data_IF_018127964573
#
_entry.id   IF_018127964573
#
_cell.length_a   1.000
_cell.length_b   1.000
_cell.length_c   1.000
_cell.angle_alpha   90.00
_cell.angle_beta   90.00
_cell.angle_gamma   90.00
#
_symmetry.space_group_name_H-M   'P 1'
#
loop_
_entity.id
_entity.type
_entity.pdbx_description
1 polymer ?
#
# COMPACT_ATOMS: atom_id res chain seq x y z
N UNK A 1 36.20 19.60 -3.70
CA UNK A 1 34.77 19.15 -4.49
C UNK A 1 33.26 18.70 -3.57
N UNK A 2 32.54 19.40 -3.21
CA UNK A 2 32.02 18.87 -1.81
C UNK A 2 30.47 18.23 -2.84
N UNK A 3 30.92 16.92 -2.05
CA UNK A 3 29.66 16.32 -2.77
C UNK A 3 28.18 16.25 -1.73
N UNK A 4 27.29 16.01 -2.48
CA UNK A 4 26.04 16.48 -2.05
C UNK A 4 25.43 15.09 -1.95
N UNK A 5 25.28 14.55 -1.00
CA UNK A 5 24.52 13.26 -0.55
C UNK A 5 23.10 13.15 -0.37
N UNK A 6 22.72 11.93 -1.26
CA UNK A 6 21.23 11.99 -2.08
C UNK A 6 20.38 11.56 -0.42
N UNK A 7 19.56 12.68 -0.07
CA UNK A 7 18.70 12.36 0.83
C UNK A 7 18.01 11.24 0.85
N UNK A 8 17.90 10.24 1.58
CA UNK A 8 17.01 9.15 2.10
C UNK A 8 15.73 9.69 2.52
N UNK A 9 14.71 9.21 1.32
CA UNK A 9 13.07 9.09 1.88
C UNK A 9 13.08 8.42 3.02
N UNK A 10 12.86 8.43 4.57
CA UNK A 10 12.36 7.57 5.30
C UNK A 10 10.63 7.53 5.22
N UNK A 11 10.12 6.78 5.71
CA UNK A 11 8.63 6.23 5.35
C UNK A 11 7.96 7.43 6.63
N UNK A 12 8.33 8.27 7.58
CA UNK A 12 8.10 9.45 8.06
C UNK A 12 8.06 10.45 7.05
N UNK A 13 8.41 10.22 6.50
CA UNK A 13 8.55 11.58 5.49
C UNK A 13 7.42 11.53 4.11
N UNK A 14 6.50 10.48 4.25
CA UNK A 14 5.44 10.38 3.07
C UNK A 14 4.68 10.44 4.04
N UNK A 15 4.23 10.21 5.38
CA UNK A 15 3.06 10.27 5.78
C UNK A 15 3.17 11.78 6.01
N UNK A 16 4.24 12.60 6.78
CA UNK A 16 4.05 13.84 6.56
C UNK A 16 4.13 14.84 5.81
N UNK A 17 4.10 14.55 4.54
CA UNK A 17 3.81 14.17 3.40
C UNK A 17 2.20 14.42 2.88
N UNK A 18 1.49 13.19 2.82
CA UNK A 18 0.33 13.06 3.14
C UNK A 18 -0.73 14.10 3.93
N UNK A 19 0.01 14.18 5.21
CA UNK A 19 -0.60 15.20 6.55
C UNK A 19 -0.70 16.77 5.11
N UNK A 20 0.57 16.96 4.99
CA UNK A 20 0.48 18.54 4.48
C UNK A 20 0.11 18.36 2.98
N UNK A 21 -0.25 17.42 1.92
CA UNK A 21 -0.98 17.51 0.93
C UNK A 21 -2.40 17.69 1.08
N UNK A 22 -2.72 16.90 2.22
CA UNK A 22 -4.33 16.86 2.88
C UNK A 22 -4.54 18.27 3.13
N UNK A 23 -3.78 18.91 4.01
CA UNK A 23 -3.95 20.67 4.63
C UNK A 23 -3.78 21.30 2.88
N UNK A 24 -2.85 21.03 2.10
CA UNK A 24 -3.34 21.82 0.40
C UNK A 24 -4.20 21.47 -0.54
N UNK A 25 -5.34 20.63 0.12
CA UNK A 25 -6.60 20.97 -0.43
C UNK A 25 -7.36 22.04 -0.12
N UNK A 26 -8.30 22.61 -1.58
CA UNK A 26 -8.95 24.00 -1.50
C UNK A 26 -10.14 23.60 0.28
N UNK A 27 -10.06 24.02 0.71
CA UNK A 27 -11.25 24.21 2.31
C UNK A 27 -12.84 23.89 1.55
N UNK A 28 -13.06 24.14 -0.01
CA UNK A 28 -14.24 23.85 -0.16
C UNK A 28 -14.23 22.38 -0.43
N UNK A 29 -13.35 21.77 -1.13
CA UNK A 29 -13.34 20.37 -1.91
C UNK A 29 -13.23 19.74 -0.43
N UNK A 30 -12.10 19.67 0.27
CA UNK A 30 -12.44 19.29 1.63
C UNK A 30 -13.49 18.70 2.49
N UNK A 31 -14.00 20.36 2.46
CA UNK A 31 -15.23 19.77 3.29
C UNK A 31 -16.66 18.96 2.19
N UNK A 32 -16.70 18.86 0.97
CA UNK A 32 -16.96 18.33 -0.40
C UNK A 32 -17.04 16.72 -0.17
N UNK A 33 -15.82 16.25 0.08
CA UNK A 33 -15.32 15.45 0.41
C UNK A 33 -15.48 14.73 1.55
N UNK A 34 -15.86 15.55 2.99
CA UNK A 34 -16.04 14.87 4.29
C UNK A 34 -17.26 14.73 4.04
N UNK A 35 -18.38 15.13 3.34
CA UNK A 35 -20.15 14.69 3.13
C UNK A 35 -20.21 14.01 2.28
N UNK A 36 -19.42 13.60 1.24
CA UNK A 36 -19.31 12.29 0.15
C UNK A 36 -18.88 11.51 0.66
N UNK A 37 -17.90 11.21 2.22
CA UNK A 37 -17.78 10.43 3.05
C UNK A 37 -18.52 9.43 3.72
N UNK A 38 -19.27 10.81 4.43
CA UNK A 38 -20.60 10.49 5.05
C UNK A 38 -21.86 9.89 4.73
N UNK A 39 -22.13 10.28 3.16
CA UNK A 39 -22.87 9.82 2.19
C UNK A 39 -22.96 8.24 1.66
N UNK A 40 -21.23 8.15 1.54
CA UNK A 40 -20.86 6.75 1.43
C UNK A 40 -21.27 5.51 2.63
N UNK A 41 -20.59 6.42 3.81
CA UNK A 41 -20.85 5.58 4.88
C UNK A 41 -22.21 5.05 4.76
N UNK A 42 -23.11 6.28 5.15
CA UNK A 42 -24.72 5.83 5.15
C UNK A 42 -25.09 5.14 4.13
N UNK A 43 -25.12 5.07 2.53
CA UNK A 43 -25.09 4.35 1.77
C UNK A 43 -24.91 2.68 2.11
N UNK A 44 -23.88 2.64 2.04
CA UNK A 44 -22.89 1.14 2.54
C UNK A 44 -23.44 0.83 3.89
N UNK A 45 -23.63 1.22 4.76
CA UNK A 45 -24.71 1.08 5.88
C UNK A 45 -26.09 0.14 5.59
N UNK A 46 -26.83 1.20 4.90
CA UNK A 46 -28.31 0.96 4.55
C UNK A 46 -28.56 -0.22 3.53
N UNK A 47 -27.82 -0.38 2.47
CA UNK A 47 -27.71 -1.35 1.78
C UNK A 47 -27.35 -3.00 2.32
N UNK A 48 -26.12 -2.82 3.14
CA UNK A 48 -25.75 -3.95 4.06
C UNK A 48 -26.64 -4.79 4.68
N UNK A 49 -27.87 -3.56 5.07
CA UNK A 49 -28.91 -4.24 6.18
C UNK A 49 -30.57 -4.46 5.74
N UNK A 50 -30.69 -3.56 3.98
CA UNK A 50 -31.90 -3.45 3.63
C UNK A 50 -31.92 -4.63 2.17
N UNK A 51 -30.87 -4.91 1.42
CA UNK A 51 -30.58 -5.09 0.17
C UNK A 51 -31.44 -6.61 0.15
N UNK A 52 -32.48 -6.96 -0.79
CA UNK A 52 -33.38 -7.85 -0.59
C UNK A 52 -33.55 -8.48 -1.76
N UNK A 53 -32.90 -8.07 -3.35
CA UNK A 53 -33.35 -8.15 -4.75
C UNK A 53 -32.64 -8.27 -6.04
N UNK A 54 -32.07 -9.03 -6.45
CA UNK A 54 -30.37 -10.01 -7.33
C UNK A 54 -30.58 -8.73 -7.88
N UNK A 55 -31.83 -7.83 -8.25
CA UNK A 55 -32.17 -6.57 -9.75
C UNK A 55 -31.55 -5.35 -9.13
N UNK A 56 -31.22 -5.01 -7.85
CA UNK A 56 -31.24 -3.68 -7.11
C UNK A 56 -29.88 -4.01 -6.85
N UNK A 57 -29.42 -4.70 -6.72
CA UNK A 57 -27.95 -5.26 -6.49
C UNK A 57 -26.53 -4.39 -7.31
N UNK A 58 -27.05 -4.38 -8.83
CA UNK A 58 -26.34 -3.80 -9.56
C UNK A 58 -26.59 -2.26 -9.42
N UNK A 59 -27.74 -1.60 -9.36
CA UNK A 59 -28.03 -0.15 -8.87
C UNK A 59 -27.23 0.06 -8.00
N UNK A 60 -27.66 -0.60 -6.85
CA UNK A 60 -26.93 -0.52 -5.71
C UNK A 60 -25.50 -0.05 -5.92
N UNK A 61 -24.87 -0.97 -6.88
CA UNK A 61 -23.08 -1.25 -6.83
C UNK A 61 -22.72 0.07 -7.29
N UNK A 62 -23.65 0.40 -8.65
CA UNK A 62 -23.51 1.98 -9.57
C UNK A 62 -23.43 2.80 -8.90
N UNK A 63 -24.36 2.86 -7.52
CA UNK A 63 -24.41 3.78 -6.87
C UNK A 63 -23.41 4.61 -5.89
N UNK A 64 -23.21 3.09 -5.43
CA UNK A 64 -21.62 3.23 -3.93
C UNK A 64 -20.41 3.54 -5.45
N UNK A 65 -19.92 3.09 -6.28
CA UNK A 65 -19.11 3.36 -7.53
C UNK A 65 -19.07 4.89 -7.52
N UNK A 66 -19.87 4.93 -8.32
CA UNK A 66 -19.95 7.08 -8.53
C UNK A 66 -19.52 7.59 -7.50
N UNK A 67 -19.95 7.42 -6.01
CA UNK A 67 -19.49 8.16 -5.22
C UNK A 67 -18.05 7.84 -4.56
N UNK A 68 -17.83 6.77 -4.92
CA UNK A 68 -16.49 6.40 -4.62
C UNK A 68 -15.31 6.95 -5.94
N UNK A 69 -15.81 7.15 -7.22
CA UNK A 69 -15.95 8.12 -8.20
C UNK A 69 -15.32 9.11 -8.23
N UNK A 70 -16.31 9.66 -7.16
CA UNK A 70 -16.27 11.49 -6.97
C UNK A 70 -15.57 11.80 -5.64
N UNK A 71 -15.07 10.97 -4.91
CA UNK A 71 -14.45 11.22 -3.95
C UNK A 71 -12.85 10.98 -4.48
N UNK A 72 -12.73 9.69 -4.83
CA UNK A 72 -11.43 9.09 -6.24
C UNK A 72 -11.40 10.55 -6.28
N UNK A 73 -12.07 11.73 -7.31
CA UNK A 73 -11.43 12.68 -8.21
C UNK A 73 -11.34 13.40 -7.48
N UNK A 74 -12.03 13.99 -6.37
CA UNK A 74 -11.00 15.00 -5.34
C UNK A 74 -9.74 14.29 -4.65
N UNK A 75 -9.18 13.24 -4.42
CA UNK A 75 -8.33 12.84 -3.82
C UNK A 75 -6.82 13.12 -4.83
N UNK A 76 -7.42 12.60 -6.11
CA UNK A 76 -6.31 12.21 -6.74
C UNK A 76 -5.11 13.61 -6.72
N UNK A 77 -5.62 14.94 -6.60
CA UNK A 77 -4.82 16.26 -6.04
C UNK A 77 -3.91 16.09 -4.82
N UNK A 78 -3.87 14.84 -4.09
CA UNK A 78 -3.36 14.81 -2.75
C UNK A 78 -2.84 13.37 -3.38
N UNK A 79 -2.90 12.71 -4.06
CA UNK A 79 -2.69 11.18 -4.22
C UNK A 79 -0.81 10.81 -3.84
N UNK A 80 -0.15 10.42 -3.11
CA UNK A 80 1.23 10.28 -2.90
C UNK A 80 0.86 8.92 -4.29
N UNK A 81 2.22 9.32 -4.92
CA UNK A 81 2.57 8.37 -5.70
C UNK A 81 3.03 7.28 -4.71
N UNK A 82 2.30 5.68 -4.92
CA UNK A 82 3.34 4.63 -4.40
C UNK A 82 4.46 4.68 -4.97
N UNK A 83 5.42 4.12 -3.94
CA UNK A 83 6.84 4.13 -4.42
C UNK A 83 6.87 2.69 -5.61
N UNK A 84 7.60 3.17 -6.55
CA UNK A 84 7.57 2.27 -7.98
C UNK A 84 7.87 0.99 -7.63
N UNK A 85 7.93 -0.19 -8.00
CA UNK A 85 8.95 -1.58 -7.89
C UNK A 85 9.77 -1.65 -8.55
N UNK A 86 10.68 -0.59 -8.31
CA UNK A 86 11.90 -0.83 -9.58
C UNK A 86 13.10 -2.21 -8.82
N UNK A 87 13.75 -2.28 -9.94
CA UNK A 87 15.02 -3.54 -9.48
C UNK A 87 15.99 -2.99 -8.95
N UNK A 88 16.24 -1.50 -8.29
CA UNK A 88 16.81 -0.69 -7.00
C UNK A 88 16.36 -1.12 -5.89
N UNK A 89 14.93 -0.75 -5.52
CA UNK A 89 13.80 -0.94 -4.66
C UNK A 89 13.79 -2.04 -4.14
N UNK A 90 14.19 -3.25 -4.84
CA UNK A 90 14.18 -4.80 -4.58
C UNK A 90 15.45 -4.89 -4.42
N UNK A 91 16.99 -4.42 -4.69
CA UNK A 91 18.12 -4.98 -4.04
C UNK A 91 17.98 -3.68 -3.12
N UNK A 92 17.51 -2.63 -2.80
CA UNK A 92 17.10 -2.01 -0.81
C UNK A 92 16.57 -2.85 -0.34
N UNK A 93 15.57 -3.35 -0.51
CA UNK A 93 14.48 -4.72 0.03
C UNK A 93 15.45 -5.65 0.39
N UNK A 94 16.49 -6.44 -0.54
CA UNK A 94 17.13 -7.26 -0.09
C UNK A 94 17.98 -7.44 0.81
N UNK A 95 18.47 -6.22 0.40
CA UNK A 95 19.73 -5.62 1.97
C UNK A 95 19.39 -5.33 3.52
N UNK A 96 17.99 -4.77 3.35
CA UNK A 96 17.39 -4.88 4.49
C UNK A 96 16.90 -5.98 4.81
N UNK A 97 16.60 -6.95 3.89
CA UNK A 97 16.34 -8.44 4.63
C UNK A 97 17.29 -8.98 5.28
N UNK A 98 18.68 -9.33 4.66
CA UNK A 98 20.20 -9.82 5.33
C UNK A 98 20.88 -8.70 6.01
N UNK A 99 21.25 -7.63 5.69
CA UNK A 99 21.83 -6.76 6.54
C UNK A 99 21.39 -6.59 8.15
N UNK A 100 20.32 -6.11 7.96
CA UNK A 100 19.23 -5.63 9.09
C UNK A 100 18.58 -6.62 9.81
N UNK A 101 18.20 -7.68 9.13
CA UNK A 101 17.02 -8.14 9.32
C UNK A 101 17.52 -10.03 9.53
N UNK A 102 18.70 -10.83 9.05
CA UNK A 102 19.08 -11.71 9.42
C UNK A 102 18.17 -12.71 8.53
N UNK A 103 17.79 -12.48 7.69
CA UNK A 103 17.05 -13.39 6.42
C UNK A 103 17.85 -13.73 5.55
N UNK A 104 18.21 -15.13 5.06
CA UNK A 104 18.95 -15.98 4.28
C UNK A 104 18.28 -15.76 2.69
N UNK A 105 18.47 -14.98 1.60
CA UNK A 105 18.81 -14.79 0.69
C UNK A 105 19.27 -15.23 -0.52
N UNK A 106 20.14 -16.13 -0.37
CA UNK A 106 21.24 -16.60 -0.66
C UNK A 106 20.92 -17.76 -1.98
N UNK A 107 19.66 -18.14 -1.80
CA UNK A 107 19.49 -19.29 -2.71
C UNK A 107 18.33 -19.14 -3.66
N UNK A 108 17.28 -17.27 -3.42
CA UNK A 108 16.51 -17.05 -4.65
C UNK A 108 16.92 -15.46 -4.62
N UNK A 109 16.29 -14.92 -5.74
CA UNK A 109 16.26 -13.98 -6.01
C UNK A 109 14.65 -13.11 -6.48
N UNK A 110 14.32 -12.14 -6.31
CA UNK A 110 13.33 -11.63 -6.90
C UNK A 110 13.61 -11.01 -8.35
N UNK A 111 12.68 -11.43 -9.25
CA UNK A 111 12.73 -11.02 -10.86
C UNK A 111 11.36 -11.24 -11.28
N UNK A 112 11.55 -10.12 -12.55
CA UNK A 112 10.26 -10.34 -13.30
C UNK A 112 9.96 -11.36 -14.02
N UNK A 113 8.89 -12.20 -14.34
CA UNK A 113 8.64 -13.16 -14.60
C UNK A 113 7.84 -12.92 -16.10
N UNK A 114 6.56 -12.71 -16.30
CA UNK A 114 6.06 -12.01 -17.11
C UNK A 114 4.97 -11.01 -16.76
N UNK A 115 4.60 -10.50 -17.91
CA UNK A 115 3.08 -9.56 -17.75
C UNK A 115 1.89 -9.73 -17.19
N UNK A 116 1.79 -10.89 -17.04
CA UNK A 116 0.88 -11.89 -16.03
C UNK A 116 1.14 -11.89 -14.54
N UNK A 117 1.98 -12.25 -14.17
CA UNK A 117 2.03 -12.92 -12.81
C UNK A 117 3.26 -11.59 -11.96
N UNK A 118 4.04 -10.83 -12.94
CA UNK A 118 4.48 -9.58 -12.43
C UNK A 118 6.20 -10.26 -11.71
N UNK A 119 6.49 -9.48 -10.66
CA UNK A 119 7.63 -10.37 -9.91
C UNK A 119 7.43 -11.07 -9.21
N UNK A 120 8.03 -12.29 -8.91
CA UNK A 120 8.10 -13.27 -8.60
C UNK A 120 9.82 -13.69 -7.58
N UNK A 121 9.74 -15.12 -7.10
CA UNK A 121 10.99 -15.71 -5.89
C UNK A 121 11.27 -16.57 -7.41
N UNK A 122 12.36 -16.51 -8.28
CA UNK A 122 13.47 -17.22 -8.62
C UNK A 122 14.91 -18.08 -7.89
N UNK A 123 14.86 -19.16 -8.19
CA UNK A 123 16.13 -19.61 -7.84
C UNK A 123 17.36 -19.56 -8.32
N UNK A 124 18.24 -19.08 -7.77
CA UNK A 124 19.30 -18.68 -7.97
C UNK A 124 20.46 -19.89 -7.49
N UNK A 125 20.07 -21.04 -7.21
CA UNK A 125 21.13 -22.06 -6.91
C UNK A 125 20.12 -23.39 -6.90
N UNK A 126 20.59 -24.50 -7.15
CA UNK A 126 20.02 -25.58 -6.98
C UNK A 126 19.36 -25.72 -5.27
N UNK A 127 17.97 -26.10 -5.51
CA UNK A 127 16.87 -26.18 -4.23
C UNK A 127 16.27 -27.97 -4.69
N UNK A 128 16.38 -28.69 -3.50
CA UNK A 128 16.03 -29.80 -3.33
C UNK A 128 14.64 -29.92 -3.02
N UNK A 129 14.22 -31.10 -3.09
CA UNK A 129 12.30 -31.30 -2.33
C UNK A 129 12.97 -31.32 -0.85
N UNK A 130 12.45 -31.06 0.12
CA UNK A 130 12.44 -30.68 1.41
C UNK A 130 13.59 -29.73 2.13
N UNK A 131 13.94 -28.99 0.89
CA UNK A 131 15.10 -28.08 1.55
C UNK A 131 14.48 -27.21 2.11
N UNK A 132 15.16 -26.61 3.41
CA UNK A 132 14.85 -25.52 4.11
C UNK A 132 15.74 -23.83 3.20
N UNK A 133 14.94 -23.53 2.79
CA UNK A 133 15.83 -22.49 1.46
C UNK A 133 15.04 -20.99 1.66
N UNK A 134 14.57 -20.77 2.59
CA UNK A 134 13.54 -19.42 3.23
C UNK A 134 13.31 -19.19 4.67
N UNK A 135 13.74 -18.82 5.61
CA UNK A 135 13.07 -18.42 6.79
C UNK A 135 13.41 -16.63 6.85
N UNK A 136 12.09 -16.58 7.28
CA UNK A 136 11.48 -14.94 8.09
C UNK A 136 11.29 -14.94 9.20
N UNK A 137 12.30 -13.84 9.96
CA UNK A 137 12.20 -13.84 11.49
C UNK A 137 10.63 -13.22 11.70
N UNK A 138 9.78 -13.13 12.69
CA UNK A 138 8.77 -12.54 12.95
C UNK A 138 9.07 -11.05 12.84
N UNK A 139 9.69 -11.01 13.28
CA UNK A 139 10.44 -9.13 13.55
C UNK A 139 10.35 -8.39 12.51
N UNK A 140 10.60 -9.16 10.46
CA UNK A 140 10.08 -8.40 9.51
C UNK A 140 8.92 -8.57 9.15
N UNK A 141 7.57 -8.73 10.30
CA UNK A 141 6.85 -8.98 9.81
C UNK A 141 5.73 -8.12 10.22
N UNK A 142 4.41 -7.37 9.53
CA UNK A 142 3.92 -6.55 9.84
C UNK A 142 2.56 -7.52 10.32
N UNK A 143 2.35 -7.54 11.69
CA UNK A 143 1.08 -7.51 12.27
C UNK A 143 0.61 -7.20 13.07
N UNK A 144 -0.72 -7.48 13.77
CA UNK A 144 -1.95 -6.22 14.05
C UNK A 144 -0.94 -5.96 15.38
N UNK A 145 0.21 -6.46 16.05
CA UNK A 145 0.76 -6.28 17.28
C UNK A 145 1.94 -4.98 16.35
N UNK A 146 2.61 -5.60 16.11
CA UNK A 146 3.26 -3.96 15.63
C UNK A 146 2.28 -2.59 15.13
N UNK A 147 1.30 -2.88 14.81
CA UNK A 147 0.38 -2.17 13.76
C UNK A 147 -0.45 -1.49 15.21
N UNK A 148 -0.36 -2.09 16.28
CA UNK A 148 -1.43 -1.35 17.74
C UNK A 148 -0.11 -0.52 17.87
N UNK A 149 1.17 -1.39 18.39
CA UNK A 149 2.65 -0.39 18.54
C UNK A 149 3.05 0.72 17.54
N UNK A 150 2.56 0.94 17.03
CA UNK A 150 2.94 2.18 15.83
C UNK A 150 2.81 3.16 16.11
N UNK A 151 3.29 4.21 16.18
CA UNK A 151 2.66 5.75 16.39
C UNK A 151 1.39 5.55 14.84
N UNK A 152 0.13 5.25 15.86
CA UNK A 152 -1.20 5.50 15.26
C UNK A 152 -1.00 7.24 15.27
N UNK A 153 -0.51 8.34 15.01
CA UNK A 153 -0.68 9.59 14.50
C UNK A 153 -1.33 9.49 13.33
N UNK A 154 -2.58 9.30 13.52
CA UNK A 154 -3.51 9.45 12.20
C UNK A 154 -4.33 11.16 12.44
#
# INVERSE_FOLDING_TARGET
>A
MRNKGKRKTTPASAANQLVKSMAELSFKDNRRRLLLVDELLKKCTYYNNNTTNCHQLMDEHKDIDGLVDEIMAIEREISVELPKRSADDWLTFKRWLSDDNGVDTSKVDVQWMDDRQGFGLTAIADIKESDVFLVIPRKVMITCETALNSDRNL
#
